data_IF_388005899742
#
_entry.id   IF_388005899742
#
_cell.length_a   1.000
_cell.length_b   1.000
_cell.length_c   1.000
_cell.angle_alpha   90.00
_cell.angle_beta   90.00
_cell.angle_gamma   90.00
#
_symmetry.space_group_name_H-M   'P 1'
#
loop_
_entity.id
_entity.type
_entity.pdbx_description
1 polymer ?
#
# COMPACT_ATOMS: atom_id res chain seq x y z
N UNK A 1 1.02 -1.31 13.27
CA UNK A 1 -0.29 -1.41 12.41
C UNK A 1 -1.52 -2.30 13.20
N UNK A 2 -2.85 -1.87 13.20
CA UNK A 2 -3.73 -2.99 13.67
C UNK A 2 -3.81 -4.31 13.20
N UNK A 3 -3.75 -5.32 13.83
CA UNK A 3 -3.85 -6.49 13.24
C UNK A 3 -5.29 -7.13 12.47
N UNK A 4 -4.21 -8.00 11.61
CA UNK A 4 -5.39 -8.53 10.70
C UNK A 4 -5.57 -10.11 11.26
N UNK A 5 -6.73 -10.87 10.50
CA UNK A 5 -6.46 -12.17 10.94
C UNK A 5 -7.01 -12.62 9.27
N UNK A 6 -6.44 -14.23 9.00
CA UNK A 6 -6.57 -14.52 7.71
C UNK A 6 -7.86 -14.31 7.10
N UNK A 7 -8.60 -14.69 7.61
CA UNK A 7 -10.01 -14.52 7.41
C UNK A 7 -10.50 -13.54 6.69
N UNK A 8 -9.78 -12.03 7.54
CA UNK A 8 -10.63 -10.89 7.24
C UNK A 8 -9.43 -10.65 6.12
N UNK A 9 -8.37 -10.76 6.13
CA UNK A 9 -7.87 -10.75 4.98
C UNK A 9 -8.62 -11.17 3.45
N UNK A 10 -8.60 -12.22 3.40
CA UNK A 10 -9.77 -12.73 2.40
C UNK A 10 -10.95 -12.30 2.19
N UNK A 11 -11.55 -11.54 3.23
CA UNK A 11 -12.51 -10.92 3.16
C UNK A 11 -12.31 -9.74 2.75
N UNK A 12 -11.46 -9.45 2.85
CA UNK A 12 -11.51 -7.49 2.67
C UNK A 12 -10.91 -7.93 0.74
N UNK A 13 -10.32 -8.54 0.52
CA UNK A 13 -9.70 -8.56 -0.64
C UNK A 13 -10.10 -9.24 -1.54
N UNK A 14 -11.77 -9.93 -1.31
CA UNK A 14 -12.34 -10.76 -2.19
C UNK A 14 -11.71 -12.06 -2.30
N UNK A 15 -10.88 -12.47 -1.67
CA UNK A 15 -9.67 -14.16 -1.82
C UNK A 15 -10.86 -15.01 -1.18
N UNK A 16 -9.87 -16.17 -1.35
CA UNK A 16 -10.39 -17.73 -0.77
C UNK A 16 -9.50 -17.87 -0.01
N UNK A 17 -9.68 -18.26 1.38
CA UNK A 17 -8.46 -19.20 2.16
C UNK A 17 -8.73 -20.83 1.69
N UNK A 18 -7.52 -20.82 0.87
CA UNK A 18 -6.84 -22.48 0.28
C UNK A 18 -6.93 -23.44 1.12
N UNK A 19 -6.33 -22.57 2.37
CA UNK A 19 -5.41 -23.99 3.55
C UNK A 19 -5.15 -23.08 4.72
N UNK A 20 -4.37 -23.68 5.86
CA UNK A 20 -4.45 -22.86 6.78
C UNK A 20 -5.32 -22.33 7.52
N UNK A 21 -5.39 -22.00 9.02
CA UNK A 21 -6.17 -20.91 10.05
C UNK A 21 -6.74 -19.77 9.62
N UNK A 22 -7.85 -19.58 9.68
CA UNK A 22 -8.36 -18.44 8.92
C UNK A 22 -7.99 -17.49 10.38
N UNK A 23 -7.74 -17.69 11.58
CA UNK A 23 -7.92 -17.28 12.89
C UNK A 23 -6.64 -16.62 12.76
N UNK A 24 -5.50 -16.86 12.11
CA UNK A 24 -3.79 -16.82 12.33
C UNK A 24 -3.66 -15.39 12.27
N UNK A 25 -3.72 -14.74 12.84
CA UNK A 25 -3.21 -13.11 13.52
C UNK A 25 -2.06 -12.55 12.11
N UNK A 26 -2.13 -11.81 11.42
CA UNK A 26 -0.60 -11.04 10.96
C UNK A 26 -0.71 -9.99 11.36
N UNK A 27 0.79 -9.55 12.01
CA UNK A 27 0.97 -8.26 12.70
C UNK A 27 1.16 -7.31 11.76
N UNK A 28 1.86 -7.34 10.54
CA UNK A 28 2.86 -6.69 9.35
C UNK A 28 2.50 -7.07 8.30
N UNK A 29 2.59 -6.48 6.95
CA UNK A 29 2.37 -6.73 5.73
C UNK A 29 4.10 -6.62 4.84
N UNK A 30 4.71 -7.73 3.89
CA UNK A 30 5.31 -7.40 3.39
C UNK A 30 5.71 -7.62 1.81
N UNK A 31 6.00 -7.34 0.50
CA UNK A 31 6.54 -7.43 -0.15
C UNK A 31 7.28 -7.85 -0.70
N UNK A 32 8.35 -7.64 -0.09
CA UNK A 32 9.29 -7.72 -0.37
C UNK A 32 9.83 -8.70 0.40
N UNK A 33 10.38 -9.81 0.08
CA UNK A 33 11.11 -12.07 0.52
C UNK A 33 12.02 -11.36 1.82
N UNK A 34 12.89 -10.58 0.98
CA UNK A 34 14.12 -9.96 2.27
C UNK A 34 13.54 -9.09 3.83
N UNK A 35 12.70 -8.38 3.68
CA UNK A 35 11.93 -7.78 4.74
C UNK A 35 11.17 -8.74 5.36
N UNK A 36 10.41 -9.47 4.95
CA UNK A 36 9.78 -10.64 5.56
C UNK A 36 10.33 -10.93 7.35
N UNK A 37 9.84 -10.90 8.28
CA UNK A 37 9.72 -11.04 9.44
C UNK A 37 8.62 -12.01 10.04
N UNK A 38 8.35 -12.28 11.60
CA UNK A 38 7.51 -13.16 11.92
C UNK A 38 5.93 -12.59 12.09
N UNK A 39 4.78 -12.85 11.86
CA UNK A 39 3.52 -12.40 11.82
C UNK A 39 3.59 -11.75 10.56
N UNK A 40 4.04 -11.67 9.37
CA UNK A 40 3.98 -10.93 7.81
C UNK A 40 3.30 -12.05 7.22
N UNK A 41 1.98 -10.90 6.58
CA UNK A 41 1.63 -11.40 5.56
C UNK A 41 2.80 -10.70 4.18
N UNK A 42 3.33 -12.32 3.58
CA UNK A 42 3.54 -11.74 2.12
C UNK A 42 2.76 -11.61 1.36
N UNK A 43 3.00 -10.14 0.42
CA UNK A 43 2.38 -10.36 -0.74
C UNK A 43 3.17 -9.99 -2.14
N UNK A 44 3.45 -11.05 -2.92
CA UNK A 44 4.34 -11.67 -4.07
C UNK A 44 3.45 -10.39 -4.88
N UNK A 45 3.90 -9.58 -5.44
CA UNK A 45 3.55 -8.83 -6.59
C UNK A 45 4.67 -8.74 -7.89
N UNK A 46 3.99 -9.39 -8.70
CA UNK A 46 4.71 -9.13 -10.66
C UNK A 46 4.94 -8.23 -10.85
N UNK A 47 6.50 -8.25 -11.00
CA UNK A 47 7.39 -7.01 -11.73
C UNK A 47 7.48 -7.67 -13.00
N UNK A 48 7.93 -6.83 -13.97
CA UNK A 48 8.58 -6.81 -15.11
C UNK A 48 9.74 -8.33 -15.17
N UNK A 49 10.58 -9.02 -14.57
CA UNK A 49 11.72 -9.04 -14.32
C UNK A 49 11.65 -10.79 -13.59
N UNK A 50 10.51 -10.54 -12.45
CA UNK A 50 10.72 -12.03 -11.68
C UNK A 50 9.15 -12.29 -11.08
N UNK A 51 8.77 -12.98 -10.86
CA UNK A 51 7.47 -13.56 -10.44
C UNK A 51 8.10 -13.94 -8.85
N UNK A 52 7.72 -12.75 -7.57
CA UNK A 52 7.79 -13.33 -6.48
C UNK A 52 7.07 -14.49 -5.77
N UNK A 53 6.13 -15.05 -6.55
CA UNK A 53 5.40 -16.15 -5.66
C UNK A 53 6.50 -17.37 -5.49
N UNK A 54 7.38 -17.58 -6.26
CA UNK A 54 8.63 -18.52 -6.32
C UNK A 54 9.42 -18.22 -4.70
N UNK A 55 8.95 -16.82 -4.32
CA UNK A 55 9.63 -16.93 -2.55
C UNK A 55 8.96 -17.08 -1.42
N UNK A 56 7.56 -17.42 -1.40
CA UNK A 56 6.58 -18.18 -0.56
C UNK A 56 6.94 -18.82 -0.10
N UNK A 57 7.24 -19.79 -0.30
CA UNK A 57 7.83 -21.19 0.82
C UNK A 57 9.05 -20.92 1.57
N UNK A 58 10.27 -19.99 1.23
CA UNK A 58 11.26 -19.01 1.89
C UNK A 58 10.51 -18.27 2.82
N UNK A 59 9.50 -17.27 2.57
CA UNK A 59 8.94 -16.45 3.44
C UNK A 59 8.03 -16.70 4.21
N UNK A 60 7.52 -17.54 4.30
CA UNK A 60 6.41 -19.20 5.35
C UNK A 60 7.99 -19.37 6.36
N UNK A 61 8.86 -19.97 5.59
CA UNK A 61 9.97 -20.38 6.58
C UNK A 61 10.60 -19.41 7.25
N UNK A 62 10.70 -18.12 7.09
CA UNK A 62 11.02 -17.21 7.82
C UNK A 62 10.40 -16.53 8.46
N UNK A 63 8.65 -16.70 8.49
CA UNK A 63 8.43 -16.55 9.57
C UNK A 63 6.81 -15.78 9.15
N UNK A 64 6.62 -15.66 7.98
CA UNK A 64 5.40 -15.25 7.28
C UNK A 64 4.51 -16.25 8.18
N UNK A 65 3.33 -15.01 8.65
CA UNK A 65 2.12 -15.89 9.33
C UNK A 65 0.85 -16.62 7.77
N UNK A 66 1.45 -15.61 6.94
CA UNK A 66 0.07 -16.15 5.39
C UNK A 66 0.96 -15.54 4.65
N UNK A 67 0.11 -15.67 3.31
CA UNK A 67 0.42 -15.30 1.83
C UNK A 67 -0.67 -14.81 0.78
N UNK A 68 -0.32 -13.76 0.56
CA UNK A 68 -1.53 -13.95 -0.72
C UNK A 68 -0.62 -14.34 -1.87
N UNK A 69 -1.77 -15.27 -2.88
CA UNK A 69 -1.33 -16.01 -3.93
C UNK A 69 -2.50 -15.50 -5.11
N UNK A 70 -1.51 -15.56 -6.63
CA UNK A 70 -2.42 -16.08 -7.61
C UNK A 70 -2.23 -17.27 -7.87
N UNK A 71 -1.93 -18.22 -6.84
CA UNK A 71 -1.99 -19.34 -7.49
C UNK A 71 -2.60 -20.61 -6.47
N UNK A 72 -2.75 -21.67 -6.98
CA UNK A 72 -3.74 -22.46 -6.02
C UNK A 72 -1.82 -23.10 -4.52
N UNK A 73 -2.94 -23.71 -3.84
CA UNK A 73 -1.67 -23.86 -2.39
C UNK A 73 -1.04 -25.20 -2.75
N UNK A 74 0.71 -25.61 -2.68
CA UNK A 74 0.98 -26.72 -2.17
C UNK A 74 0.07 -27.63 -1.67
N UNK A 75 -0.19 -28.94 -1.52
CA UNK A 75 -0.67 -29.90 -1.17
C UNK A 75 -0.38 -30.19 0.49
N UNK A 76 0.75 -29.94 0.78
CA UNK A 76 1.22 -29.87 2.10
C UNK A 76 1.41 -28.72 2.55
N UNK A 77 0.78 -27.59 2.02
CA UNK A 77 1.00 -26.41 2.94
C UNK A 77 0.10 -25.88 4.15
N UNK A 78 0.56 -25.68 5.49
CA UNK A 78 0.18 -25.85 6.55
C UNK A 78 -0.62 -24.42 7.44
N UNK A 79 0.20 -23.16 6.58
CA UNK A 79 0.13 -21.81 6.78
C UNK A 79 -0.98 -21.60 5.98
N UNK A 80 -1.84 -20.18 6.30
CA UNK A 80 -2.73 -19.14 5.14
C UNK A 80 -2.05 -19.21 3.94
N UNK A 81 -2.96 -19.55 2.88
CA UNK A 81 -2.51 -19.14 1.65
C UNK A 81 -4.07 -18.40 1.12
N UNK A 82 -4.06 -17.27 0.89
CA UNK A 82 -5.31 -16.60 0.82
C UNK A 82 -5.20 -16.26 -1.11
N UNK A 83 -6.31 -17.51 -2.06
CA UNK A 83 -5.88 -17.02 -3.12
C UNK A 83 -6.97 -15.42 -3.78
N UNK A 84 -6.55 -14.99 -4.49
CA UNK A 84 -6.64 -13.74 -5.17
C UNK A 84 -6.67 -13.68 -6.34
N UNK A 85 -7.65 -13.00 -7.40
CA UNK A 85 -7.33 -12.70 -8.60
C UNK A 85 -5.78 -11.93 -9.22
N UNK A 86 -5.60 -10.60 -8.38
CA UNK A 86 -4.50 -9.94 -8.38
C UNK A 86 -3.38 -9.27 -6.99
N UNK A 87 -2.59 -9.84 -6.94
CA UNK A 87 -2.09 -9.48 -5.61
C UNK A 87 -1.80 -8.28 -5.17
N UNK A 88 -1.58 -7.39 -6.31
CA UNK A 88 -1.43 -5.45 -6.44
C UNK A 88 -2.51 -5.03 -5.83
N UNK A 89 -3.79 -5.33 -6.82
CA UNK A 89 -5.22 -5.25 -6.59
C UNK A 89 -5.24 -5.71 -5.09
N UNK A 90 -5.37 -6.40 -4.04
CA UNK A 90 -5.39 -7.29 -2.93
C UNK A 90 -4.58 -6.58 -2.02
N UNK A 91 -3.53 -5.85 -2.41
CA UNK A 91 -2.03 -5.13 -1.35
C UNK A 91 -3.09 -3.91 -1.32
N UNK A 92 -3.21 -2.98 -2.15
CA UNK A 92 -3.97 -2.22 -2.59
C UNK A 92 -5.82 -2.05 -1.57
N UNK A 93 -6.75 -2.88 -1.73
CA UNK A 93 -7.72 -2.59 -0.45
C UNK A 93 -7.47 -3.07 0.45
N UNK A 94 -6.48 -4.21 1.06
CA UNK A 94 -6.30 -4.29 1.86
C UNK A 94 -5.46 -2.76 2.82
N UNK A 95 -4.98 -2.11 2.27
CA UNK A 95 -4.24 -0.63 2.52
C UNK A 95 -5.63 0.50 2.82
N UNK A 96 -6.61 0.32 1.26
CA UNK A 96 -7.44 1.64 1.73
C UNK A 96 -8.56 0.72 2.97
N UNK A 97 -8.90 -0.43 3.38
CA UNK A 97 -9.56 -1.23 4.02
C UNK A 97 -8.61 -0.46 6.10
N UNK A 98 -7.59 -0.48 6.09
CA UNK A 98 -6.57 0.09 7.04
C UNK A 98 -6.86 1.94 7.20
N UNK A 99 -6.79 2.55 6.15
CA UNK A 99 -7.12 3.54 6.11
C UNK A 99 -8.16 4.37 6.35
N UNK A 100 -9.48 3.24 6.01
CA UNK A 100 -10.46 4.00 6.36
C UNK A 100 -10.71 3.74 8.12
N UNK A 101 -10.38 2.18 8.33
CA UNK A 101 -10.47 2.33 9.88
C UNK A 101 -9.67 3.08 10.90
N UNK A 102 -8.92 4.28 10.22
CA UNK A 102 -8.19 5.47 11.36
C UNK A 102 -8.97 6.70 11.30
N UNK A 103 -8.81 7.27 12.53
CA UNK A 103 -9.49 9.05 12.59
C UNK A 103 -8.12 9.45 12.37
N UNK A 104 -8.49 10.12 11.18
CA UNK A 104 -6.86 11.36 11.23
C UNK A 104 -7.29 12.32 10.23
N UNK A 105 -6.66 13.48 9.91
CA UNK A 105 -6.63 14.25 8.88
C UNK A 105 -5.84 13.95 7.82
N UNK A 106 -5.67 13.56 7.19
CA UNK A 106 -5.09 13.09 5.59
C UNK A 106 -4.95 14.10 4.51
N UNK A 107 -3.39 14.63 4.39
CA UNK A 107 -3.28 15.70 2.86
C UNK A 107 -2.69 14.87 2.16
N UNK A 108 -3.03 14.68 1.10
CA UNK A 108 -2.33 13.88 -0.15
C UNK A 108 -1.72 15.34 -1.15
N UNK A 109 -0.80 15.12 -0.93
CA UNK A 109 0.31 16.39 -2.01
C UNK A 109 0.58 15.45 -3.60
N UNK A 110 0.40 16.14 -4.17
CA UNK A 110 0.30 16.03 -5.76
C UNK A 110 0.86 17.06 -6.39
N UNK A 111 1.34 16.82 -7.82
CA UNK A 111 1.91 17.39 -9.00
C UNK A 111 3.44 17.33 -9.45
N UNK A 112 3.12 17.41 -10.67
CA UNK A 112 4.61 17.18 -11.61
C UNK A 112 6.39 17.88 -10.66
N UNK A 113 6.43 18.90 -10.11
CA UNK A 113 7.32 19.32 -8.91
C UNK A 113 7.15 19.66 -8.27
N UNK A 114 7.96 19.57 -6.94
CA UNK A 114 7.79 20.33 -5.43
C UNK A 114 6.63 19.37 -4.37
N UNK A 115 6.28 18.11 -4.54
CA UNK A 115 5.71 17.51 -3.87
C UNK A 115 6.30 16.96 -2.95
N UNK A 116 7.50 16.79 -2.57
CA UNK A 116 8.47 16.60 -1.78
C UNK A 116 8.57 17.41 -0.38
N UNK A 117 9.17 18.86 -1.22
CA UNK A 117 9.17 20.16 -0.72
C UNK A 117 8.15 20.60 -0.02
N UNK A 118 7.04 20.44 -0.71
CA UNK A 118 5.52 20.75 -0.21
C UNK A 118 4.89 19.74 1.15
N UNK A 119 5.12 18.43 0.82
CA UNK A 119 4.95 17.42 1.52
C UNK A 119 6.08 17.80 3.27
N UNK A 120 7.02 18.23 2.92
CA UNK A 120 7.87 18.04 3.93
C UNK A 120 7.50 19.86 4.83
N UNK A 121 7.58 20.59 3.98
CA UNK A 121 6.99 22.21 4.30
C UNK A 121 5.06 21.59 5.44
N UNK A 122 4.60 21.25 4.97
CA UNK A 122 3.01 20.89 5.43
C UNK A 122 3.26 19.73 6.71
N UNK A 123 4.25 19.43 6.63
CA UNK A 123 4.63 18.24 7.67
C UNK A 123 4.92 18.92 9.03
N UNK A 124 5.56 19.74 9.20
CA UNK A 124 6.22 20.47 9.78
C UNK A 124 5.81 21.70 10.50
N UNK A 125 4.94 22.24 9.53
CA UNK A 125 3.87 23.46 9.97
C UNK A 125 2.95 22.09 11.28
N UNK A 126 2.53 21.18 10.53
CA UNK A 126 1.38 20.44 11.81
C UNK A 126 2.04 19.27 12.34
N UNK A 127 3.40 19.60 12.51
CA UNK A 127 4.21 18.63 13.69
C UNK A 127 4.06 20.04 14.87
N UNK A 128 3.73 21.20 14.95
CA UNK A 128 3.72 21.98 16.06
C UNK A 128 2.30 21.86 17.00
N UNK A 129 1.35 21.14 16.98
CA UNK A 129 0.53 20.87 17.01
C UNK A 129 -0.61 19.21 16.87
N UNK A 130 -0.01 18.74 15.86
CA UNK A 130 -0.36 17.34 15.83
C UNK A 130 0.87 16.47 16.11
N UNK A 131 0.56 14.39 16.23
CA UNK A 131 0.90 13.97 15.62
C UNK A 131 1.35 13.50 14.36
N UNK A 132 2.22 13.78 13.37
CA UNK A 132 1.74 13.22 12.48
C UNK A 132 3.20 12.20 11.47
N UNK A 133 2.39 12.04 10.78
CA UNK A 133 3.06 10.39 9.71
C UNK A 133 3.78 11.69 8.79
N UNK A 134 4.25 11.20 7.73
CA UNK A 134 4.23 11.79 6.28
C UNK A 134 5.37 10.04 5.82
N UNK A 135 4.75 10.42 4.27
CA UNK A 135 5.84 9.21 3.20
C UNK A 135 6.67 9.48 3.93
N UNK A 136 7.64 8.30 3.80
CA UNK A 136 9.22 8.05 3.50
C UNK A 136 9.25 8.08 2.46
N UNK A 137 10.99 8.66 1.96
CA UNK A 137 11.25 8.76 0.81
C UNK A 137 10.86 8.31 -0.27
N UNK A 138 10.33 8.12 -1.37
CA UNK A 138 9.88 8.14 -2.50
C UNK A 138 8.70 7.11 -2.66
N UNK A 139 8.26 6.92 -1.53
CA UNK A 139 6.73 5.69 -1.49
C UNK A 139 5.08 6.32 -1.74
N UNK A 140 5.73 6.39 -2.73
CA UNK A 140 4.00 7.63 -3.65
C UNK A 140 3.51 7.07 -4.55
N UNK A 141 3.92 5.97 -5.30
CA UNK A 141 3.32 5.00 -5.98
C UNK A 141 2.33 4.09 -5.79
N UNK A 142 1.50 3.25 -6.91
CA UNK A 142 0.85 2.09 -6.72
C UNK A 142 1.52 1.00 -5.72
N UNK A 143 2.45 0.83 -5.58
CA UNK A 143 3.18 -0.21 -4.14
C UNK A 143 3.41 0.76 -2.73
N UNK A 144 3.98 1.95 -3.11
CA UNK A 144 4.64 2.98 -2.11
C UNK A 144 3.16 3.42 -1.46
N UNK A 145 2.44 4.13 -1.75
CA UNK A 145 1.55 4.26 -1.23
C UNK A 145 0.56 3.17 -0.28
N UNK A 146 0.24 2.13 -0.86
CA UNK A 146 -0.34 1.15 -0.01
C UNK A 146 0.76 0.94 1.54
N UNK A 147 1.79 0.61 1.12
CA UNK A 147 2.94 0.52 2.20
C UNK A 147 2.45 1.37 3.15
N UNK A 148 2.72 2.57 2.78
CA UNK A 148 2.66 4.21 3.49
C UNK A 148 1.26 4.11 4.60
N UNK A 149 0.57 3.19 3.96
CA UNK A 149 -0.72 3.44 4.76
C UNK A 149 -0.48 2.69 6.17
N UNK A 150 0.02 1.38 6.22
CA UNK A 150 0.46 0.75 7.50
C UNK A 150 1.65 1.06 7.90
N UNK A 151 2.37 2.53 7.68
CA UNK A 151 3.12 3.27 8.71
C UNK A 151 2.33 3.62 9.56
N UNK A 152 1.19 3.87 9.21
CA UNK A 152 0.18 4.66 10.38
C UNK A 152 -0.32 4.00 11.37
N UNK A 153 -0.13 4.61 12.90
CA UNK A 153 -0.15 4.08 13.66
C UNK A 153 -1.60 4.89 14.71
N UNK A 154 -2.08 4.34 15.46
CA UNK A 154 -3.25 4.64 16.34
C UNK A 154 -3.31 6.08 16.68
N UNK A 155 -1.81 6.44 17.42
CA UNK A 155 -1.67 7.78 18.21
C UNK A 155 -0.96 9.08 17.20
N UNK A 156 -0.72 8.40 15.76
CA UNK A 156 -0.80 9.47 14.89
C UNK A 156 -2.48 10.40 14.45
N UNK A 157 -2.51 11.52 14.35
CA UNK A 157 -3.36 12.59 14.15
C UNK A 157 -3.63 13.16 12.74
N UNK A 158 -2.27 13.22 12.48
CA UNK A 158 -2.56 13.80 10.93
C UNK A 158 -1.69 13.05 10.42
N UNK A 159 -1.92 13.05 8.60
CA UNK A 159 -0.82 12.52 8.05
C UNK A 159 -0.66 12.92 6.74
N UNK A 160 0.57 13.50 6.22
CA UNK A 160 1.03 13.99 4.69
C UNK A 160 1.70 13.38 3.99
N UNK A 161 0.96 12.73 2.92
CA UNK A 161 1.10 11.91 2.22
C UNK A 161 1.49 12.10 0.40
N UNK A 162 2.56 11.63 -0.07
CA UNK A 162 3.08 12.11 -1.43
C UNK A 162 2.20 11.16 -2.11
N UNK A 163 1.89 11.62 -3.05
CA UNK A 163 0.94 10.82 -4.56
C UNK A 163 1.52 10.98 -5.71
N UNK A 164 2.30 9.76 -6.41
CA UNK A 164 2.68 10.27 -8.19
C UNK A 164 2.08 9.13 -8.65
N UNK A 165 1.90 9.95 -9.69
CA UNK A 165 0.81 8.92 -10.88
C UNK A 165 2.50 8.95 -12.29
N UNK A 166 2.91 7.84 -12.71
CA UNK A 166 3.49 7.62 -13.88
C UNK A 166 2.30 6.96 -15.04
N UNK A 167 1.22 6.98 -15.17
CA UNK A 167 0.23 6.24 -15.93
C UNK A 167 -1.21 7.10 -16.20
N UNK A 168 -2.00 7.02 -16.82
CA UNK A 168 -3.29 7.46 -16.62
C UNK A 168 -3.89 6.37 -16.12
N UNK A 169 -4.93 7.49 -14.86
CA UNK A 169 -5.75 6.52 -14.42
C UNK A 169 -5.30 6.08 -12.93
N UNK A 170 -4.19 6.38 -12.52
CA UNK A 170 -3.37 5.98 -11.57
C UNK A 170 -3.43 6.82 -10.05
N UNK A 171 -4.21 7.88 -10.45
CA UNK A 171 -4.73 8.53 -9.32
C UNK A 171 -6.05 8.84 -8.47
N UNK A 172 -7.13 8.09 -9.53
CA UNK A 172 -8.03 7.94 -9.00
C UNK A 172 -7.84 6.53 -8.24
N UNK A 173 -6.80 5.49 -8.44
CA UNK A 173 -6.51 4.55 -7.71
C UNK A 173 -6.50 5.18 -6.44
N UNK A 174 -4.81 5.93 -6.73
CA UNK A 174 -4.13 6.42 -5.32
C UNK A 174 -5.39 6.99 -4.24
N UNK A 175 -6.39 8.06 -4.80
CA UNK A 175 -7.43 8.54 -3.98
C UNK A 175 -8.02 7.45 -3.33
N UNK A 176 -8.79 6.82 -4.01
CA UNK A 176 -9.53 5.51 -3.58
C UNK A 176 -8.90 4.82 -2.26
N UNK A 177 -7.20 4.29 -2.13
CA UNK A 177 -6.29 4.24 -0.95
C UNK A 177 -6.51 4.88 0.07
N UNK A 178 -5.92 6.33 0.05
CA UNK A 178 -5.35 7.04 0.69
C UNK A 178 -6.63 8.11 1.26
N UNK A 179 -7.82 8.26 0.41
CA UNK A 179 -8.76 8.65 0.98
C UNK A 179 -8.64 10.46 1.32
N UNK A 180 -7.87 11.02 0.72
CA UNK A 180 -6.96 12.58 1.47
C UNK A 180 -8.00 13.61 1.67
N UNK A 181 -8.70 13.73 3.21
CA UNK A 181 -9.25 14.88 3.28
C UNK A 181 -8.79 16.44 2.80
N UNK A 182 -7.67 16.31 2.27
CA UNK A 182 -7.33 17.42 1.87
C UNK A 182 -6.38 17.43 0.71
N UNK A 183 -6.50 17.69 0.12
CA UNK A 183 -5.66 17.54 -1.67
C UNK A 183 -5.03 19.14 -1.90
N UNK A 184 -3.65 19.12 -2.26
CA UNK A 184 -2.67 20.02 -2.31
C UNK A 184 -1.98 19.46 -4.09
N UNK A 185 -2.27 20.32 -4.71
CA UNK A 185 -1.61 19.92 -5.94
C UNK A 185 -0.59 21.16 -6.06
N UNK A 186 0.55 20.45 -6.46
CA UNK A 186 1.86 21.72 -6.56
C UNK A 186 1.92 22.92 -8.03
N UNK A 187 2.31 22.34 -8.72
CA UNK A 187 2.80 22.90 -10.37
C UNK A 187 2.40 21.22 -11.37
N UNK A 188 1.52 21.59 -11.90
CA UNK A 188 1.26 20.97 -12.87
C UNK A 188 2.59 21.51 -14.64
N UNK A 189 3.75 20.54 -14.77
CA UNK A 189 4.16 20.46 -15.87
C UNK A 189 4.86 19.41 -16.53
N UNK A 190 5.91 19.49 -17.05
CA UNK A 190 5.62 17.95 -18.02
C UNK A 190 6.32 16.76 -17.60
N UNK A 191 6.92 16.49 -16.41
CA UNK A 191 6.66 14.96 -15.60
C UNK A 191 5.65 14.27 -16.56
N UNK A 192 6.45 12.93 -16.63
CA UNK A 192 5.89 11.74 -17.16
C UNK A 192 5.10 12.17 -18.55
N UNK A 193 5.47 13.13 -19.06
CA UNK A 193 4.33 13.54 -20.70
C UNK A 193 5.06 12.58 -21.49
N UNK A 194 6.06 11.76 -21.22
CA UNK A 194 5.98 10.50 -22.30
C UNK A 194 5.10 9.32 -22.41
N UNK A 195 4.46 9.13 -20.68
CA UNK A 195 2.80 8.23 -21.31
C UNK A 195 1.80 9.07 -21.10
N UNK A 196 2.05 10.22 -20.48
CA UNK A 196 0.30 11.16 -20.30
C UNK A 196 0.23 12.05 -21.64
N UNK A 197 1.00 12.30 -22.46
CA UNK A 197 1.61 12.39 -23.65
C UNK A 197 0.85 14.38 -23.98
N UNK A 198 0.19 14.68 -22.68
CA UNK A 198 0.17 16.18 -22.94
C UNK A 198 -0.26 16.63 -21.78
N UNK A 199 0.06 18.22 -21.56
CA UNK A 199 0.01 18.96 -20.03
C UNK A 199 -1.26 18.82 -19.84
N UNK A 200 -2.44 18.72 -20.16
CA UNK A 200 -3.53 18.78 -19.78
C UNK A 200 -4.06 17.41 -19.30
N UNK A 201 -3.87 16.20 -19.98
CA UNK A 201 -3.74 15.09 -19.34
C UNK A 201 -3.43 14.81 -18.13
N UNK A 202 -2.17 15.64 -17.68
CA UNK A 202 -1.78 15.52 -16.27
C UNK A 202 -2.60 16.36 -15.53
N UNK A 203 -2.86 17.41 -15.91
CA UNK A 203 -4.62 18.09 -15.21
C UNK A 203 -5.48 17.72 -15.00
N UNK A 204 -6.05 17.11 -15.96
CA UNK A 204 -7.20 16.02 -16.10
C UNK A 204 -7.57 15.02 -14.90
N UNK A 205 -5.78 14.56 -14.51
CA UNK A 205 -5.80 13.31 -13.48
C UNK A 205 -6.00 13.89 -12.09
#
# INVERSE_FOLDING_TARGET
MKTFTAKEIASITNGTLLCGEGSTVITNIQYDSRAVTEGSLFVPIRGAKTDPHRFIADCLQKGAAATLTEQDAPADADKPYIKVADTLTALQKLAAAYRQSMSLHLVGVTGSVGKTSTKEMIAAALSEGFDVMKTQGNRNSQIGLPMTMFDMEPHHEAAVIEMGMSEFGEMDKLCDIARPNIAVMTNIGKAHIENLHTQENIRSQ
#
